data_IF_092046233888
#
_entry.id   IF_092046233888
#
_cell.length_a   1.000
_cell.length_b   1.000
_cell.length_c   1.000
_cell.angle_alpha   90.00
_cell.angle_beta   90.00
_cell.angle_gamma   90.00
#
_symmetry.space_group_name_H-M   'P 1'
#
loop_
_entity.id
_entity.type
_entity.pdbx_description
1 polymer ?
#
# COMPACT_ATOMS: atom_id res chain seq x y z
N UNK A 1 -28.92 -3.32 53.68
CA UNK A 1 -27.66 -2.84 53.01
C UNK A 1 -26.41 -3.79 52.49
N UNK A 2 -26.21 -3.97 51.66
CA UNK A 2 -25.46 -3.52 50.23
C UNK A 2 -26.16 -4.48 49.08
N UNK A 3 -26.40 -4.10 47.84
CA UNK A 3 -26.28 -5.12 46.83
C UNK A 3 -24.61 -5.06 46.47
N UNK A 4 -24.60 -6.59 45.81
CA UNK A 4 -23.26 -6.67 45.55
C UNK A 4 -23.63 -6.74 43.57
N UNK A 5 -23.19 -5.40 43.31
CA UNK A 5 -23.35 -5.18 41.74
C UNK A 5 -21.76 -4.66 41.03
N UNK A 6 -20.65 -5.57 41.69
CA UNK A 6 -19.71 -5.13 41.41
C UNK A 6 -18.87 -6.76 40.52
N UNK A 7 -19.06 -5.96 39.43
CA UNK A 7 -18.58 -7.48 38.22
C UNK A 7 -18.56 -6.99 36.90
N UNK A 8 -20.14 -6.74 36.50
CA UNK A 8 -20.57 -6.66 34.99
C UNK A 8 -19.85 -5.33 34.29
N UNK A 9 -19.86 -4.51 35.12
CA UNK A 9 -18.86 -3.27 34.85
C UNK A 9 -17.47 -3.24 33.58
N UNK A 10 -16.61 -3.92 34.72
CA UNK A 10 -15.73 -4.28 34.47
C UNK A 10 -15.02 -4.98 33.21
N UNK A 11 -15.65 -5.93 31.92
CA UNK A 11 -15.90 -6.58 31.27
C UNK A 11 -16.75 -5.84 29.88
N UNK A 12 -17.60 -5.16 30.09
CA UNK A 12 -18.06 -4.04 29.20
C UNK A 12 -16.82 -2.65 28.89
N UNK A 13 -16.08 -2.74 29.94
CA UNK A 13 -15.15 -1.30 29.44
C UNK A 13 -14.02 -1.64 28.83
N UNK A 14 -13.77 -3.44 29.13
CA UNK A 14 -12.64 -3.82 28.47
C UNK A 14 -13.01 -4.31 26.95
N UNK A 15 -14.13 -4.90 26.80
CA UNK A 15 -14.67 -4.97 25.65
C UNK A 15 -14.81 -4.02 24.66
N UNK A 16 -15.32 -2.58 24.96
CA UNK A 16 -15.48 -1.22 24.58
C UNK A 16 -13.93 -0.95 23.98
N UNK A 17 -12.93 -1.11 25.23
CA UNK A 17 -11.64 -0.82 24.53
C UNK A 17 -10.74 -1.24 23.35
N UNK A 18 -11.25 -2.99 23.62
CA UNK A 18 -11.12 -3.74 23.11
C UNK A 18 -11.37 -3.76 21.20
N UNK A 19 -12.36 -2.98 21.12
CA UNK A 19 -13.54 -2.85 20.02
C UNK A 19 -12.80 -1.49 19.66
N UNK A 20 -12.54 -0.13 20.15
CA UNK A 20 -12.11 1.30 19.88
C UNK A 20 -11.02 0.83 19.47
N UNK A 21 -9.95 -0.36 20.02
CA UNK A 21 -8.58 -0.36 19.41
C UNK A 21 -8.64 -1.22 17.81
N UNK A 22 -9.30 -2.27 17.85
CA UNK A 22 -9.45 -2.61 16.79
C UNK A 22 -10.25 -2.17 15.67
N UNK A 23 -11.11 -0.89 15.58
CA UNK A 23 -11.70 -0.16 14.64
C UNK A 23 -10.64 1.06 14.43
N UNK A 24 -9.81 1.68 15.35
CA UNK A 24 -8.50 2.00 14.85
C UNK A 24 -7.75 1.36 13.73
N UNK A 25 -7.28 0.07 14.25
CA UNK A 25 -6.46 -0.87 13.43
C UNK A 25 -6.81 -1.16 12.16
N UNK A 26 -8.44 -1.35 12.19
CA UNK A 26 -8.51 -0.97 10.48
C UNK A 26 -8.59 -0.38 9.46
N UNK A 27 -8.49 1.45 10.31
CA UNK A 27 -8.51 2.66 10.13
C UNK A 27 -7.44 2.96 9.25
N UNK A 28 -6.44 2.65 10.19
CA UNK A 28 -4.84 2.78 10.41
C UNK A 28 -3.94 1.78 8.82
N UNK A 29 -5.13 0.86 8.79
CA UNK A 29 -4.20 -0.44 7.42
C UNK A 29 -4.78 0.57 6.21
N UNK A 30 -5.96 0.71 6.00
CA UNK A 30 -5.99 1.36 4.77
C UNK A 30 -5.47 2.87 4.61
N UNK A 31 -5.34 3.80 5.47
CA UNK A 31 -4.64 4.89 5.41
C UNK A 31 -3.17 4.75 5.46
N UNK A 32 -2.21 3.95 5.64
CA UNK A 32 -0.97 2.98 5.41
C UNK A 32 -0.86 2.92 3.80
N UNK A 33 -2.00 2.00 3.78
CA UNK A 33 -1.73 1.51 1.93
C UNK A 33 -1.97 2.53 1.04
N UNK A 34 -2.45 3.64 1.72
CA UNK A 34 -3.24 4.88 0.93
C UNK A 34 -2.19 5.72 0.73
N UNK A 35 -1.19 6.05 1.89
CA UNK A 35 -0.05 7.06 2.23
C UNK A 35 1.23 6.31 1.24
N UNK A 36 1.17 4.70 1.18
CA UNK A 36 2.38 3.94 0.65
C UNK A 36 1.96 4.26 -0.95
N UNK A 37 0.66 4.25 -1.43
CA UNK A 37 0.73 4.07 -2.57
C UNK A 37 0.95 5.58 -3.09
N UNK A 38 0.91 6.41 -2.56
CA UNK A 38 0.92 8.32 -3.17
C UNK A 38 2.22 8.26 -3.00
N UNK A 39 3.18 8.05 -1.92
CA UNK A 39 4.56 7.79 -1.77
C UNK A 39 4.80 6.84 -3.27
N UNK A 40 4.62 5.90 -3.26
CA UNK A 40 5.04 5.12 -4.36
C UNK A 40 4.79 5.89 -5.98
N UNK A 41 3.46 6.30 -5.95
CA UNK A 41 3.52 7.47 -7.07
C UNK A 41 4.63 8.75 -7.18
N UNK A 42 4.47 9.43 -6.10
CA UNK A 42 5.30 10.14 -5.90
C UNK A 42 6.83 9.68 -6.40
N UNK A 43 7.44 8.91 -6.20
CA UNK A 43 8.45 7.98 -6.14
C UNK A 43 8.99 8.06 -7.80
N UNK A 44 7.63 7.39 -8.25
CA UNK A 44 7.66 7.31 -10.05
C UNK A 44 8.11 8.21 -10.46
N UNK A 45 7.20 9.44 -10.04
CA UNK A 45 7.13 10.26 -11.21
C UNK A 45 8.08 10.82 -10.51
N UNK A 46 8.75 11.32 -9.77
CA UNK A 46 10.25 11.54 -9.50
C UNK A 46 11.44 11.16 -9.98
N UNK A 47 11.37 9.79 -10.47
CA UNK A 47 12.73 9.10 -10.89
C UNK A 47 12.46 8.37 -11.83
N UNK A 48 11.33 7.85 -12.40
CA UNK A 48 11.19 7.22 -13.62
C UNK A 48 10.71 8.16 -14.54
N UNK A 49 9.81 8.61 -14.20
CA UNK A 49 9.00 9.72 -15.28
C UNK A 49 10.15 10.68 -15.57
N UNK A 50 11.22 11.10 -15.39
CA UNK A 50 12.14 12.29 -15.98
C UNK A 50 12.90 11.60 -16.96
N UNK A 51 13.06 10.06 -16.85
CA UNK A 51 14.29 9.32 -17.64
C UNK A 51 12.70 8.47 -19.37
N UNK A 52 11.54 8.38 -18.74
CA UNK A 52 10.87 7.73 -19.07
C UNK A 52 8.75 8.31 -19.15
N UNK A 53 8.86 9.37 -19.90
CA UNK A 53 7.39 9.84 -19.85
C UNK A 53 6.48 9.14 -20.48
N UNK A 54 5.69 9.20 -19.25
CA UNK A 54 3.86 8.82 -19.97
C UNK A 54 4.02 7.51 -20.43
N UNK A 55 3.64 7.07 -21.63
CA UNK A 55 2.87 5.84 -22.31
C UNK A 55 5.03 4.90 -22.85
N UNK A 56 6.04 5.83 -22.84
CA UNK A 56 6.95 5.06 -22.73
C UNK A 56 7.08 4.76 -21.67
N UNK A 57 7.12 4.69 -20.36
CA UNK A 57 7.24 3.97 -19.47
C UNK A 57 6.70 2.61 -19.51
N UNK A 58 5.13 2.95 -19.89
CA UNK A 58 4.21 1.55 -19.88
C UNK A 58 5.11 0.67 -20.44
N UNK A 59 4.96 1.31 -22.08
CA UNK A 59 5.49 0.42 -22.95
C UNK A 59 7.33 -0.02 -22.72
N UNK A 60 8.00 0.43 -22.01
CA UNK A 60 9.34 -0.02 -21.65
C UNK A 60 8.67 -1.52 -20.34
N UNK A 61 8.14 -1.17 -19.36
CA UNK A 61 7.58 -2.17 -18.74
C UNK A 61 7.24 -3.27 -19.04
N UNK A 62 6.20 -3.32 -20.03
CA UNK A 62 5.92 -4.40 -20.08
C UNK A 62 7.07 -5.14 -21.15
N UNK A 63 7.93 -4.07 -22.47
CA UNK A 63 8.69 -4.82 -23.00
C UNK A 63 10.14 -5.46 -21.98
N UNK A 64 10.41 -4.99 -20.73
CA UNK A 64 11.06 -5.35 -20.02
C UNK A 64 10.95 -6.71 -19.19
N UNK A 65 9.79 -6.47 -18.83
CA UNK A 65 8.94 -7.65 -17.41
C UNK A 65 8.33 -8.47 -18.09
N UNK A 66 8.16 -8.82 -19.73
CA UNK A 66 7.43 -9.33 -20.15
C UNK A 66 5.37 -9.06 -19.87
N UNK A 67 5.13 -7.55 -19.61
CA UNK A 67 3.46 -7.57 -19.32
C UNK A 67 3.40 -7.21 -17.47
N UNK A 68 2.46 -7.54 -17.10
CA UNK A 68 2.46 -7.25 -15.58
C UNK A 68 2.92 -8.58 -14.58
N UNK A 69 4.02 -8.93 -14.84
CA UNK A 69 4.97 -9.61 -14.49
C UNK A 69 5.48 -9.00 -13.46
N UNK A 70 4.68 -9.14 -12.38
CA UNK A 70 4.84 -8.32 -10.57
C UNK A 70 6.37 -8.65 -10.25
N UNK A 71 6.43 -9.98 -10.35
CA UNK A 71 7.70 -10.72 -9.66
C UNK A 71 9.09 -9.98 -10.27
N UNK A 72 9.00 -9.88 -11.43
CA UNK A 72 9.98 -9.27 -12.45
C UNK A 72 10.04 -7.70 -11.74
N UNK A 73 9.18 -7.13 -11.59
CA UNK A 73 9.04 -5.61 -11.38
C UNK A 73 9.28 -5.58 -10.05
N UNK A 74 9.07 -6.26 -8.97
CA UNK A 74 9.61 -6.69 -7.87
C UNK A 74 11.08 -6.65 -7.19
N UNK A 75 11.55 -7.75 -8.03
CA UNK A 75 12.85 -8.00 -8.72
C UNK A 75 13.97 -7.05 -8.65
N UNK A 76 13.23 -6.57 -9.89
CA UNK A 76 13.95 -4.77 -10.52
C UNK A 76 14.06 -3.93 -9.51
N UNK A 77 13.36 -3.63 -8.74
CA UNK A 77 13.16 -2.59 -7.87
C UNK A 77 13.87 -2.74 -6.63
N UNK A 78 14.17 -3.95 -6.43
CA UNK A 78 14.93 -4.21 -4.90
C UNK A 78 16.57 -4.17 -5.68
N UNK A 79 16.75 -3.80 -6.69
CA UNK A 79 18.19 -3.89 -6.97
C UNK A 79 18.34 -2.35 -7.54
N UNK A 80 17.28 -1.64 -7.81
CA UNK A 80 17.56 -0.02 -8.74
C UNK A 80 16.55 0.88 -7.94
N UNK A 81 15.98 0.52 -7.01
CA UNK A 81 15.42 1.98 -6.52
C UNK A 81 14.65 1.93 -5.25
N UNK A 82 14.54 0.75 -4.36
CA UNK A 82 13.55 0.30 -2.87
C UNK A 82 14.74 -0.13 -2.01
N UNK A 83 15.22 0.49 -0.86
CA UNK A 83 15.83 -0.18 -0.37
C UNK A 83 14.76 -0.06 0.91
N UNK A 84 13.41 0.30 0.99
CA UNK A 84 12.49 0.29 2.04
C UNK A 84 11.68 -0.74 1.33
N UNK A 85 10.93 -1.46 2.22
CA UNK A 85 10.37 -2.20 1.88
C UNK A 85 8.52 -1.72 1.90
N UNK A 86 8.14 -1.07 2.30
CA UNK A 86 7.15 -0.17 2.59
C UNK A 86 7.05 0.68 0.99
N UNK A 87 7.60 1.81 1.25
CA UNK A 87 8.19 2.43 -0.32
C UNK A 87 8.30 1.96 -1.56
N UNK A 88 8.66 0.78 -1.42
CA UNK A 88 8.58 -0.55 -2.90
C UNK A 88 7.27 -1.12 -2.93
N UNK A 89 6.76 -1.42 -1.96
CA UNK A 89 5.21 -1.79 -2.19
C UNK A 89 4.12 -1.24 -2.63
N UNK A 90 4.19 0.30 -2.31
CA UNK A 90 3.55 1.57 -2.51
C UNK A 90 4.04 1.64 -4.36
N UNK A 91 5.46 1.61 -4.52
CA UNK A 91 5.72 1.64 -6.21
C UNK A 91 5.06 0.37 -7.08
N UNK A 92 5.25 -0.62 -6.43
CA UNK A 92 4.68 -1.66 -7.07
C UNK A 92 3.25 -1.89 -7.36
N UNK A 93 2.61 -0.88 -6.29
CA UNK A 93 0.91 -1.15 -6.24
C UNK A 93 0.57 0.26 -7.25
N UNK A 94 1.48 0.99 -7.27
CA UNK A 94 1.32 1.82 -8.44
C UNK A 94 1.61 1.76 -9.79
N UNK A 95 2.61 0.87 -9.94
CA UNK A 95 2.56 0.58 -11.21
C UNK A 95 2.05 -0.75 -11.76
N UNK A 96 1.34 -1.21 -10.92
CA UNK A 96 0.06 -2.34 -11.71
C UNK A 96 -0.71 -1.46 -11.41
N UNK A 97 -1.51 -0.60 -10.84
CA UNK A 97 -2.54 0.11 -11.26
C UNK A 97 -2.64 0.99 -12.68
N UNK A 98 -1.21 1.58 -12.54
CA UNK A 98 -0.81 2.10 -14.08
C UNK A 98 -0.96 1.11 -15.71
N UNK A 99 -0.35 0.24 -15.32
CA UNK A 99 -0.30 -0.45 -16.65
C UNK A 99 -1.71 -1.57 -16.87
N UNK A 100 -2.28 -1.61 -15.74
CA UNK A 100 -4.02 -2.09 -16.05
C UNK A 100 -4.73 -0.99 -16.94
N UNK A 101 -4.65 0.27 -16.16
CA UNK A 101 -5.57 1.14 -16.58
C UNK A 101 -5.11 1.26 -18.21
N UNK A 102 -4.04 1.06 -18.51
CA UNK A 102 -3.20 1.98 -19.83
C UNK A 102 -3.49 0.15 -21.22
N UNK A 103 -4.14 -0.80 -20.40
CA UNK A 103 -4.38 -1.88 -21.08
C UNK A 103 -5.83 -2.22 -21.72
N UNK A 104 -6.66 -0.91 -21.62
CA UNK A 104 -7.97 -1.35 -21.76
C UNK A 104 -8.14 -0.05 -23.05
N UNK A 105 -7.42 0.74 -23.22
CA UNK A 105 -7.20 1.95 -24.52
C UNK A 105 -7.01 0.90 -25.43
#
# INVERSE_FOLDING_TARGET
>A
MRRAFVGVAGGVALLAVALLLAVTAMSGADSATDEGAARGAAHVEATCSGCHPGAQLDALLRARLGGDDVSALDSFLKSHHAADDALRAGVLAYLKARLASSAGE
#
